data_IF_316785684327
#
_entry.id   IF_316785684327
#
_cell.length_a   1.000
_cell.length_b   1.000
_cell.length_c   1.000
_cell.angle_alpha   90.00
_cell.angle_beta   90.00
_cell.angle_gamma   90.00
#
_symmetry.space_group_name_H-M   'P 1'
#
loop_
_entity.id
_entity.type
_entity.pdbx_description
1 polymer ?
#
# COMPACT_ATOMS: atom_id res chain seq x y z
N UNK A 1 44.63 20.77 43.09
CA UNK A 1 44.77 19.83 41.85
C UNK A 1 43.64 18.38 42.14
N UNK A 2 42.75 18.39 41.76
CA UNK A 2 41.49 16.81 41.71
C UNK A 2 40.56 17.31 40.67
N UNK A 3 41.20 16.46 39.59
CA UNK A 3 39.69 15.69 38.53
C UNK A 3 38.68 16.33 38.38
N UNK A 4 38.45 17.19 36.92
CA UNK A 4 37.05 16.26 36.10
C UNK A 4 37.50 15.62 34.88
N UNK A 5 37.63 14.96 34.95
CA UNK A 5 38.06 13.51 33.95
C UNK A 5 37.08 12.84 33.49
N UNK A 6 35.41 13.15 34.17
CA UNK A 6 34.65 11.98 34.06
C UNK A 6 33.59 12.52 33.40
N UNK A 7 33.30 13.56 32.41
CA UNK A 7 32.02 13.49 32.20
C UNK A 7 31.96 14.06 30.30
N UNK A 8 32.78 13.19 29.78
CA UNK A 8 33.40 13.33 28.48
C UNK A 8 32.68 11.88 27.42
N UNK A 9 32.68 10.76 28.40
CA UNK A 9 32.76 9.16 28.08
C UNK A 9 30.66 9.15 27.23
N UNK A 10 30.13 9.60 27.83
CA UNK A 10 28.66 9.37 28.08
C UNK A 10 27.90 9.81 26.43
N UNK A 11 28.24 10.45 25.65
CA UNK A 11 27.96 11.01 24.34
C UNK A 11 28.42 10.40 22.97
N UNK A 12 29.36 9.25 23.47
CA UNK A 12 29.18 7.77 22.15
C UNK A 12 28.25 6.95 21.78
N UNK A 13 26.96 7.30 22.24
CA UNK A 13 25.50 6.52 22.27
C UNK A 13 24.31 6.88 22.09
N UNK A 14 24.43 7.20 20.49
CA UNK A 14 23.05 7.20 20.05
C UNK A 14 22.71 7.85 18.56
N UNK A 15 23.52 7.81 17.99
CA UNK A 15 23.95 7.88 16.50
C UNK A 15 23.30 6.42 16.12
N UNK A 16 22.26 6.05 15.80
CA UNK A 16 21.68 4.64 14.94
C UNK A 16 22.16 4.94 13.76
N UNK A 17 23.49 4.73 13.62
CA UNK A 17 23.61 4.75 11.68
C UNK A 17 23.03 3.50 11.33
N UNK A 18 21.70 3.71 10.77
CA UNK A 18 21.15 3.13 9.50
C UNK A 18 22.56 2.75 8.87
N UNK A 19 22.35 1.37 8.87
CA UNK A 19 23.05 0.76 7.76
C UNK A 19 22.87 1.30 6.20
N UNK A 20 23.67 2.45 5.92
CA UNK A 20 23.49 2.94 4.52
C UNK A 20 23.30 1.44 3.46
N UNK A 21 22.39 0.79 3.22
CA UNK A 21 22.06 -0.11 2.28
C UNK A 21 22.83 0.34 1.31
N UNK A 22 23.38 -0.57 0.29
CA UNK A 22 23.93 0.19 -0.78
C UNK A 22 22.76 -0.66 -1.59
N UNK A 23 22.07 -0.04 -2.18
CA UNK A 23 21.08 -0.40 -3.75
C UNK A 23 21.42 -0.90 -4.73
N UNK A 24 21.60 -2.09 -4.74
CA UNK A 24 22.06 -2.85 -6.40
C UNK A 24 21.94 -2.26 -7.06
N UNK A 25 22.77 -2.03 -7.95
CA UNK A 25 22.68 -1.52 -9.36
C UNK A 25 21.60 -1.59 -10.14
N UNK A 26 21.26 -0.89 -11.28
CA UNK A 26 20.20 -1.38 -12.08
C UNK A 26 20.00 -2.59 -12.69
N UNK A 27 18.77 -2.81 -12.40
CA UNK A 27 18.77 -4.46 -12.84
C UNK A 27 19.33 -5.51 -12.20
N UNK A 28 19.92 -4.93 -11.55
CA UNK A 28 20.71 -6.12 -10.70
C UNK A 28 19.94 -6.84 -9.38
N UNK A 29 20.21 -8.07 -9.51
CA UNK A 29 19.27 -9.28 -8.31
C UNK A 29 19.99 -9.54 -6.94
N UNK A 30 19.28 -9.16 -6.42
CA UNK A 30 19.54 -9.52 -4.65
C UNK A 30 20.01 -11.16 -4.36
N UNK A 31 21.20 -11.30 -4.09
CA UNK A 31 21.28 -12.76 -3.72
C UNK A 31 20.83 -13.02 -2.39
N UNK A 32 20.99 -14.30 -2.16
CA UNK A 32 19.81 -14.80 -1.27
C UNK A 32 20.50 -15.05 0.10
N UNK A 33 21.38 -14.62 0.45
CA UNK A 33 22.17 -14.11 1.53
C UNK A 33 22.35 -12.63 1.96
N UNK A 34 21.99 -11.67 1.00
CA UNK A 34 21.84 -10.23 1.03
C UNK A 34 20.08 -10.16 1.55
N UNK A 35 19.35 -11.22 0.91
CA UNK A 35 17.97 -11.53 1.40
C UNK A 35 18.04 -11.68 2.70
N UNK A 36 18.68 -12.45 2.69
CA UNK A 36 18.61 -13.40 4.56
C UNK A 36 19.33 -12.67 5.56
N UNK A 37 20.25 -11.46 5.39
CA UNK A 37 20.47 -10.39 6.21
C UNK A 37 19.67 -9.32 6.30
N UNK A 38 18.46 -8.82 5.03
CA UNK A 38 17.92 -7.83 5.22
C UNK A 38 16.41 -8.15 6.40
N UNK A 39 16.60 -9.88 6.15
CA UNK A 39 15.12 -10.08 6.76
C UNK A 39 15.75 -10.43 8.17
N UNK A 40 17.22 -10.96 8.78
CA UNK A 40 17.42 -11.12 9.86
C UNK A 40 17.48 -9.81 10.90
N UNK A 41 17.76 -8.65 9.75
CA UNK A 41 18.01 -7.19 10.67
C UNK A 41 16.52 -6.61 11.17
N UNK A 42 16.30 -6.13 12.21
CA UNK A 42 15.71 -5.64 12.83
C UNK A 42 15.43 -4.08 13.40
N UNK A 43 16.34 -3.13 12.18
CA UNK A 43 16.32 -2.03 11.81
C UNK A 43 15.17 -0.95 11.54
N UNK A 44 13.96 -1.65 11.61
CA UNK A 44 12.43 -1.08 11.60
C UNK A 44 11.63 -2.07 12.25
N UNK A 45 11.92 -2.32 13.63
CA UNK A 45 10.64 -2.94 14.37
C UNK A 45 9.43 -2.35 14.41
N UNK A 46 8.46 -3.46 14.77
CA UNK A 46 7.09 -2.97 14.74
C UNK A 46 6.85 -1.78 16.02
N UNK A 47 6.95 -0.51 15.94
CA UNK A 47 6.18 0.36 16.94
C UNK A 47 5.09 0.89 17.10
N UNK A 48 4.07 0.92 16.22
CA UNK A 48 2.86 1.09 16.05
C UNK A 48 1.88 0.24 15.37
N UNK A 49 0.68 0.18 16.71
CA UNK A 49 -0.70 0.17 15.91
C UNK A 49 -1.13 0.72 14.61
N UNK A 50 -2.24 0.64 13.86
CA UNK A 50 -3.09 1.53 12.73
C UNK A 50 -4.24 1.33 12.90
N UNK A 51 -5.29 2.60 12.18
CA UNK A 51 -6.20 2.52 12.07
C UNK A 51 -6.48 2.52 10.72
N UNK A 52 -7.29 1.33 9.56
CA UNK A 52 -7.75 0.98 8.43
C UNK A 52 -8.86 1.63 8.42
N UNK A 53 -8.98 3.09 7.22
CA UNK A 53 -10.27 3.33 6.73
C UNK A 53 -10.36 3.02 4.96
N UNK A 54 -11.60 3.42 4.60
CA UNK A 54 -11.77 3.10 3.23
C UNK A 54 -12.80 4.09 2.78
N UNK A 55 -12.23 4.78 2.21
CA UNK A 55 -12.91 6.55 1.80
C UNK A 55 -13.43 6.05 0.16
N UNK A 56 -14.68 6.63 -0.37
CA UNK A 56 -15.27 6.16 -1.51
C UNK A 56 -15.69 7.96 -1.86
N UNK A 57 -14.94 8.32 -2.83
CA UNK A 57 -14.92 9.25 -3.26
C UNK A 57 -15.26 9.59 -4.61
N UNK A 58 -17.22 10.09 -4.37
CA UNK A 58 -17.92 10.38 -5.81
C UNK A 58 -17.07 11.68 -6.65
N UNK A 59 -17.31 11.52 -7.98
CA UNK A 59 -16.76 12.67 -9.09
C UNK A 59 -17.85 12.21 -10.11
N UNK A 60 -17.76 13.20 -11.16
CA UNK A 60 -18.21 13.06 -12.62
C UNK A 60 -16.63 13.53 -13.80
N UNK A 61 -16.55 12.68 -14.74
CA UNK A 61 -15.40 13.38 -15.53
C UNK A 61 -16.08 12.89 -17.27
N UNK A 62 -15.80 13.69 -18.01
CA UNK A 62 -16.81 13.60 -19.17
C UNK A 62 -18.22 13.01 -19.46
N UNK A 63 -18.95 13.98 -18.26
CA UNK A 63 -20.06 13.66 -18.26
C UNK A 63 -20.96 12.38 -17.79
N UNK A 64 -19.81 11.57 -17.02
CA UNK A 64 -19.87 10.00 -16.65
C UNK A 64 -19.58 9.95 -15.14
N UNK A 65 -20.45 9.60 -14.39
CA UNK A 65 -20.36 9.30 -12.67
C UNK A 65 -18.90 8.40 -12.30
N UNK A 66 -18.48 8.48 -11.65
CA UNK A 66 -17.08 7.60 -11.18
C UNK A 66 -17.44 7.69 -9.51
N UNK A 67 -16.72 6.68 -8.96
CA UNK A 67 -16.39 6.51 -7.44
C UNK A 67 -14.91 6.18 -7.36
N UNK A 68 -13.99 6.48 -7.23
CA UNK A 68 -12.97 6.31 -6.74
C UNK A 68 -12.42 5.49 -5.41
N UNK A 69 -11.81 4.62 -4.82
CA UNK A 69 -11.88 3.89 -3.53
C UNK A 69 -10.52 4.18 -3.18
N UNK A 70 -10.21 4.47 -1.83
CA UNK A 70 -9.09 5.30 -1.35
C UNK A 70 -8.92 4.62 0.06
N UNK A 71 -8.01 3.20 0.06
CA UNK A 71 -8.30 2.49 1.55
C UNK A 71 -6.78 3.65 2.32
N UNK A 72 -6.91 3.73 3.10
CA UNK A 72 -5.76 4.46 4.41
C UNK A 72 -5.33 3.83 5.53
N UNK A 73 -4.21 3.27 5.98
CA UNK A 73 -3.80 3.13 7.14
C UNK A 73 -2.71 4.32 7.81
N UNK A 74 -3.42 4.68 8.88
CA UNK A 74 -2.99 5.50 9.56
C UNK A 74 -2.22 4.70 10.84
N UNK A 75 -0.88 5.01 11.11
CA UNK A 75 -0.37 4.58 12.51
C UNK A 75 -0.77 5.27 13.32
N UNK A 76 -0.99 5.20 14.70
CA UNK A 76 -1.09 5.65 16.02
C UNK A 76 0.03 6.19 16.53
N UNK A 77 1.53 5.47 16.13
CA UNK A 77 2.78 6.15 16.29
C UNK A 77 3.30 6.50 15.03
N UNK A 78 3.30 7.87 14.26
CA UNK A 78 3.75 8.33 13.10
C UNK A 78 5.33 8.44 12.85
N UNK A 79 5.94 7.72 12.01
CA UNK A 79 7.19 8.20 11.99
C UNK A 79 7.24 9.43 11.38
N UNK A 80 8.63 9.93 11.91
CA UNK A 80 9.16 11.74 11.42
C UNK A 80 9.86 11.44 10.69
N UNK A 81 10.04 12.65 9.36
CA UNK A 81 11.36 12.39 8.54
C UNK A 81 11.40 14.09 8.59
N UNK A 82 12.32 14.87 9.50
CA UNK A 82 12.57 16.48 9.68
C UNK A 82 10.89 16.97 9.99
N UNK A 83 10.46 16.61 11.06
CA UNK A 83 9.06 16.63 11.84
C UNK A 83 7.81 16.47 11.12
N UNK A 84 8.18 15.67 10.00
CA UNK A 84 6.86 15.59 8.41
C UNK A 84 6.47 13.86 8.97
N UNK A 85 5.34 13.47 8.72
CA UNK A 85 4.94 12.14 8.71
C UNK A 85 5.17 11.39 7.46
N UNK A 86 5.88 10.03 7.18
CA UNK A 86 5.93 9.27 6.15
C UNK A 86 4.85 9.41 5.48
N UNK A 87 4.41 9.29 4.41
CA UNK A 87 3.52 8.66 3.45
C UNK A 87 3.71 8.17 2.12
N UNK A 88 3.29 6.91 1.97
CA UNK A 88 3.38 5.68 0.90
C UNK A 88 1.93 5.56 -0.15
N UNK A 89 1.90 6.42 -1.09
CA UNK A 89 0.83 5.58 -2.08
C UNK A 89 1.14 4.54 -2.42
N UNK A 90 0.54 3.61 -2.45
CA UNK A 90 0.44 2.37 -3.62
C UNK A 90 -0.70 2.82 -5.02
N UNK A 91 0.03 2.91 -5.79
CA UNK A 91 -0.68 2.69 -7.19
C UNK A 91 0.18 1.43 -8.00
N UNK A 92 -0.07 0.36 -8.96
CA UNK A 92 0.54 -0.25 -9.62
C UNK A 92 -0.27 0.04 -10.91
N UNK A 93 0.26 0.31 -12.17
CA UNK A 93 0.12 0.28 -13.49
C UNK A 93 -0.89 -1.55 -13.84
N UNK A 94 -2.15 -1.34 -14.24
CA UNK A 94 -2.64 -2.22 -14.86
C UNK A 94 -4.06 -3.36 -14.53
N UNK A 95 -3.98 -3.08 -13.21
CA UNK A 95 -4.92 -4.60 -12.10
C UNK A 95 -5.55 -4.11 -10.88
N UNK A 96 -4.72 -2.50 -10.55
CA UNK A 96 -4.86 -2.28 -9.38
C UNK A 96 -6.39 -2.56 -8.40
N UNK A 97 -6.65 -3.75 -7.42
CA UNK A 97 -7.17 -3.91 -6.41
C UNK A 97 -6.94 -3.22 -5.27
N UNK A 98 -6.92 -2.31 -4.17
CA UNK A 98 -6.25 -2.09 -3.01
C UNK A 98 -6.04 -2.46 -1.98
N UNK A 99 -6.42 -3.78 -2.16
CA UNK A 99 -6.44 -4.94 -0.67
C UNK A 99 -5.23 -5.44 -1.22
N UNK A 100 -5.04 -5.81 -2.43
CA UNK A 100 -3.56 -6.39 -2.37
C UNK A 100 -2.46 -5.84 -1.75
N UNK A 101 -2.41 -4.39 -1.57
CA UNK A 101 -1.48 -4.36 -0.48
C UNK A 101 -1.41 -4.61 0.99
N UNK A 102 -2.82 -4.53 1.53
CA UNK A 102 -3.29 -5.37 2.85
C UNK A 102 -3.31 -6.68 2.92
N UNK A 103 -3.40 -7.27 1.99
CA UNK A 103 -3.31 -8.98 2.37
C UNK A 103 -2.55 -9.73 1.18
N UNK A 104 -1.67 -10.71 1.06
CA UNK A 104 -1.72 -11.72 0.40
C UNK A 104 -2.00 -12.36 -0.54
N UNK A 105 -1.89 -13.25 -1.47
CA UNK A 105 -2.79 -14.03 -2.14
C UNK A 105 -2.50 -15.44 -1.21
N UNK A 106 -1.70 -15.60 -0.10
CA UNK A 106 -1.85 -16.34 0.67
C UNK A 106 -2.47 -15.92 2.40
N UNK A 107 -2.57 -15.13 2.22
CA UNK A 107 -3.75 -14.19 3.69
C UNK A 107 -2.77 -13.94 4.73
N UNK A 108 -1.48 -13.53 4.41
CA UNK A 108 -0.44 -12.61 5.00
C UNK A 108 -0.57 -11.40 5.00
N UNK A 109 0.05 -10.56 5.71
CA UNK A 109 0.08 -9.19 5.70
C UNK A 109 0.56 -8.89 4.80
N UNK A 110 0.06 -7.73 3.59
CA UNK A 110 1.00 -7.14 2.50
C UNK A 110 1.62 -5.73 3.12
N UNK A 111 2.65 -5.33 2.11
CA UNK A 111 3.40 -4.52 2.29
C UNK A 111 2.46 -3.32 3.35
N UNK A 112 1.31 -2.94 2.78
CA UNK A 112 0.81 -1.59 3.79
C UNK A 112 0.83 -1.67 5.14
N UNK A 113 0.63 -3.26 5.01
CA UNK A 113 0.28 -3.65 6.74
C UNK A 113 1.83 -3.60 7.48
N UNK A 114 3.01 -3.63 6.78
CA UNK A 114 4.34 -4.09 7.43
C UNK A 114 4.72 -2.69 7.43
N UNK A 115 4.35 -1.63 6.49
CA UNK A 115 4.85 -0.17 6.96
C UNK A 115 4.01 0.32 7.69
N UNK A 116 2.82 0.14 7.72
CA UNK A 116 1.29 1.08 9.04
C UNK A 116 2.20 0.27 10.00
N UNK A 117 2.84 -0.68 10.46
CA UNK A 117 3.04 -1.36 11.82
C UNK A 117 4.37 -0.63 12.04
N UNK A 118 5.51 0.22 11.16
CA UNK A 118 6.17 0.64 11.38
C UNK A 118 6.11 2.70 11.45
N UNK A 119 5.01 2.93 11.47
CA UNK A 119 5.12 4.26 11.36
C UNK A 119 4.61 4.75 10.47
N UNK A 120 4.71 4.27 8.88
CA UNK A 120 4.40 4.81 7.92
C UNK A 120 2.89 4.95 7.70
N UNK A 121 2.30 5.72 7.03
CA UNK A 121 0.54 6.40 6.53
C UNK A 121 1.08 5.76 5.36
N UNK A 122 -0.08 4.65 4.80
CA UNK A 122 -0.28 4.11 3.82
C UNK A 122 -1.97 4.18 3.16
N UNK A 123 -1.20 5.05 1.96
CA UNK A 123 -2.95 5.13 1.12
C UNK A 123 -2.48 3.97 0.02
N UNK A 124 -3.35 3.18 -0.16
CA UNK A 124 -3.42 2.75 -1.64
C UNK A 124 -5.35 3.21 -2.68
N UNK A 125 -4.05 3.46 -3.97
CA UNK A 125 -5.30 4.01 -4.49
C UNK A 125 -6.04 3.10 -5.44
N UNK A 126 -6.64 2.05 -5.36
CA UNK A 126 -7.73 1.56 -6.42
C UNK A 126 -7.93 1.93 -8.11
N UNK A 127 -7.58 1.27 -8.60
CA UNK A 127 -8.04 1.89 -10.08
C UNK A 127 -9.68 1.75 -10.23
N UNK A 128 -10.01 3.01 -10.58
CA UNK A 128 -11.09 3.62 -10.77
C UNK A 128 -11.98 2.17 -11.72
N UNK A 129 -13.17 1.45 -11.47
CA UNK A 129 -13.73 0.05 -12.03
C UNK A 129 -13.08 -1.57 -11.71
N UNK A 130 -12.34 -1.42 -10.56
CA UNK A 130 -11.59 -2.58 -10.18
C UNK A 130 -12.13 -2.94 -8.45
N UNK A 131 -12.82 -1.63 -8.34
CA UNK A 131 -13.51 -2.12 -6.79
C UNK A 131 -14.83 -2.58 -7.08
N UNK A 132 -14.86 -4.27 -6.36
CA UNK A 132 -16.41 -4.70 -6.67
C UNK A 132 -17.54 -4.27 -5.69
N UNK A 133 -18.11 -3.00 -5.56
CA UNK A 133 -19.26 -2.17 -5.29
C UNK A 133 -20.21 -3.63 -4.51
N UNK A 134 -20.30 -4.60 -5.31
CA UNK A 134 -21.21 -5.93 -5.48
C UNK A 134 -20.47 -7.11 -4.59
N UNK A 135 -19.60 -6.75 -3.94
CA UNK A 135 -18.81 -7.64 -3.15
C UNK A 135 -19.82 -7.93 -1.86
N UNK A 136 -19.87 -9.69 -1.68
CA UNK A 136 -21.19 -9.58 -0.48
C UNK A 136 -20.60 -8.99 0.76
N UNK A 137 -18.44 -8.95 1.12
CA UNK A 137 -18.02 -8.89 2.17
C UNK A 137 -17.88 -7.29 2.49
N UNK A 138 -18.37 -6.69 1.28
CA UNK A 138 -17.83 -5.04 0.92
C UNK A 138 -16.21 -4.56 1.29
N UNK A 139 -15.51 -5.86 0.30
CA UNK A 139 -13.94 -5.95 0.82
C UNK A 139 -13.71 -5.22 -0.73
N UNK A 140 -14.77 -5.35 -1.73
CA UNK A 140 -14.14 -5.08 -2.96
C UNK A 140 -13.90 -6.07 -3.62
N UNK A 141 -13.93 -7.18 -3.07
CA UNK A 141 -13.39 -8.20 -3.87
C UNK A 141 -14.05 -9.29 -5.03
N UNK A 142 -13.56 -9.46 -5.73
CA UNK A 142 -13.82 -10.21 -6.76
C UNK A 142 -13.47 -11.68 -7.10
N UNK A 143 -12.61 -12.39 -5.87
CA UNK A 143 -12.97 -13.64 -5.61
C UNK A 143 -13.63 -14.40 -6.04
N UNK A 144 -14.77 -14.20 -5.95
CA UNK A 144 -16.35 -15.06 -5.87
C UNK A 144 -16.70 -15.05 -7.51
N UNK A 145 -16.15 -13.93 -8.06
CA UNK A 145 -16.88 -13.79 -9.52
C UNK A 145 -15.86 -14.33 -10.75
N UNK A 146 -16.39 -15.10 -11.14
CA UNK A 146 -15.74 -15.95 -12.17
C UNK A 146 -14.26 -14.98 -13.36
N UNK A 147 -13.50 -14.77 -13.84
CA UNK A 147 -12.57 -14.19 -14.04
C UNK A 147 -13.21 -13.44 -15.84
N UNK A 148 -13.52 -14.46 -16.27
CA UNK A 148 -14.85 -14.11 -17.81
C UNK A 148 -15.57 -13.32 -17.58
N UNK A 149 -16.38 -13.36 -16.27
CA UNK A 149 -17.37 -12.67 -15.85
C UNK A 149 -17.57 -11.06 -15.24
N UNK A 150 -15.87 -11.05 -15.02
CA UNK A 150 -15.87 -9.45 -14.04
C UNK A 150 -15.62 -8.43 -14.68
N UNK A 151 -16.53 -7.36 -14.83
CA UNK A 151 -16.57 -6.41 -15.62
C UNK A 151 -16.48 -4.83 -14.19
N UNK A 152 -15.68 -4.02 -15.18
CA UNK A 152 -15.85 -3.10 -14.32
C UNK A 152 -16.98 -2.77 -13.63
N UNK A 153 -17.12 -2.24 -12.44
CA UNK A 153 -17.90 -1.33 -12.06
C UNK A 153 -17.23 0.02 -11.21
N UNK A 154 -17.95 1.36 -12.58
CA UNK A 154 -17.30 2.75 -11.96
C UNK A 154 -18.07 3.05 -11.08
N UNK A 155 -18.98 3.23 -10.73
CA UNK A 155 -19.94 3.72 -9.25
C UNK A 155 -20.65 2.90 -8.30
N UNK A 156 -20.30 3.48 -6.70
CA UNK A 156 -20.92 2.60 -5.76
C UNK A 156 -22.36 2.52 -6.12
N UNK A 157 -22.97 3.23 -6.84
CA UNK A 157 -24.66 3.20 -7.41
C UNK A 157 -24.85 2.25 -8.11
N UNK A 158 -24.05 1.50 -8.95
CA UNK A 158 -24.29 0.82 -9.66
C UNK A 158 -24.57 -0.91 -9.21
N UNK A 159 -25.97 -0.96 -9.46
CA UNK A 159 -26.27 -2.05 -8.39
C UNK A 159 -26.44 -3.86 -8.91
N UNK A 160 -26.10 -4.09 -10.71
CA UNK A 160 -25.91 -4.95 -10.94
C UNK A 160 -24.74 -4.94 -11.95
N UNK A 161 -24.18 -6.21 -12.46
CA UNK A 161 -23.21 -6.28 -12.78
C UNK A 161 -23.45 -6.15 -14.61
N UNK A 162 -22.57 -5.83 -15.61
CA UNK A 162 -22.82 -5.80 -16.97
C UNK A 162 -23.10 -6.77 -17.30
N UNK A 163 -24.07 -7.19 -18.54
CA UNK A 163 -24.55 -7.85 -19.52
C UNK A 163 -23.43 -8.48 -20.31
N UNK A 164 -22.76 -8.94 -20.43
CA UNK A 164 -21.79 -9.52 -21.70
C UNK A 164 -21.91 -9.51 -22.79
N UNK A 165 -23.42 -9.23 -23.20
CA UNK A 165 -23.70 -8.55 -24.76
C UNK A 165 -23.76 -6.72 -24.30
N UNK A 166 -23.34 -5.92 -23.60
CA UNK A 166 -23.10 -4.46 -23.07
C UNK A 166 -21.47 -4.33 -23.64
N UNK A 167 -21.04 -5.39 -24.07
CA UNK A 167 -19.23 -4.83 -24.57
C UNK A 167 -19.85 -4.62 -25.89
N UNK A 168 -19.33 -3.33 -26.31
CA UNK A 168 -18.96 -2.82 -27.80
C UNK A 168 -17.86 -2.80 -28.05
N UNK A 169 -16.93 -3.65 -28.63
CA UNK A 169 -15.64 -3.54 -29.09
C UNK A 169 -15.59 -2.47 -30.31
N UNK A 170 -14.91 -1.74 -29.90
CA UNK A 170 -14.40 -1.20 -31.40
C UNK A 170 -13.53 -1.71 -32.35
N UNK A 171 -13.58 -2.03 -33.12
CA UNK A 171 -12.64 -2.45 -33.97
C UNK A 171 -11.79 -1.31 -34.13
N UNK A 172 -10.75 -1.58 -34.04
CA UNK A 172 -9.86 -0.63 -34.52
C UNK A 172 -10.09 -0.06 -36.32
N UNK A 173 -10.66 0.50 -36.82
CA UNK A 173 -10.60 0.84 -38.19
C UNK A 173 -9.31 0.97 -38.20
N UNK A 174 -8.25 0.62 -39.06
CA UNK A 174 -6.94 0.51 -39.54
C UNK A 174 -6.95 1.57 -40.79
#
# INVERSE_FOLDING_TARGET
MRRPCLLVLILLSAGRTGLAWDLPADNATLGRQAIAEILADQEFPETSSYTQRIDFIDFTAHGQPFTQVVITLTPNEPQLRNGKRIVVVGGEPGSEYGMDFISTVEKRDGPAIWLARRGVTFVALTRVGRWNFLAPGSDGSWESVALQQRMPIFTRTQKIYWASSAIVSRVPTS
#
